data_IF_066779733886
#
_entry.id   IF_066779733886
#
_cell.length_a   1.000
_cell.length_b   1.000
_cell.length_c   1.000
_cell.angle_alpha   90.00
_cell.angle_beta   90.00
_cell.angle_gamma   90.00
#
_symmetry.space_group_name_H-M   'P 1'
#
loop_
_entity.id
_entity.type
_entity.pdbx_description
1 polymer ?
#
# COMPACT_ATOMS: atom_id res chain seq x y z
N UNK A 1 -2.47 32.40 29.88
CA UNK A 1 -2.97 31.09 30.68
C UNK A 1 -4.12 30.94 30.16
N UNK A 2 -4.10 29.72 29.31
CA UNK A 2 -5.68 29.03 29.30
C UNK A 2 -6.00 28.52 30.02
N UNK A 3 -6.87 29.72 30.94
CA UNK A 3 -7.84 28.96 32.49
C UNK A 3 -8.71 28.30 32.22
N UNK A 4 -9.29 27.79 31.54
CA UNK A 4 -10.64 26.64 31.34
C UNK A 4 -9.51 25.49 31.03
N UNK A 5 -8.63 25.44 29.97
CA UNK A 5 -8.05 24.28 29.98
C UNK A 5 -7.19 23.68 31.18
N UNK A 6 -6.61 23.91 31.91
CA UNK A 6 -5.54 24.21 32.99
C UNK A 6 -6.91 23.61 33.90
N UNK A 7 -8.00 24.28 34.52
CA UNK A 7 -8.98 24.33 35.17
C UNK A 7 -9.42 23.06 35.43
N UNK A 8 -9.57 22.40 34.23
CA UNK A 8 -10.00 20.67 33.57
C UNK A 8 -9.20 20.11 34.24
N UNK A 9 -7.93 20.12 33.80
CA UNK A 9 -6.28 18.93 33.98
C UNK A 9 -6.33 18.99 34.96
N UNK A 10 -6.15 20.25 36.05
CA UNK A 10 -6.15 20.30 37.57
C UNK A 10 -7.44 19.21 38.18
N UNK A 11 -8.56 19.38 37.66
CA UNK A 11 -10.27 18.89 38.73
C UNK A 11 -9.65 17.29 38.17
N UNK A 12 -9.47 17.24 37.02
CA UNK A 12 -9.20 15.85 36.46
C UNK A 12 -8.60 14.81 37.51
N UNK A 13 -7.70 15.46 37.97
CA UNK A 13 -6.57 14.74 38.54
C UNK A 13 -6.83 14.94 40.30
N UNK A 14 -7.70 15.75 40.41
CA UNK A 14 -7.69 16.09 41.79
C UNK A 14 -9.51 16.75 41.83
N UNK A 15 -10.08 15.36 41.90
CA UNK A 15 -11.63 16.16 41.80
C UNK A 15 -12.72 16.32 42.98
N UNK A 16 -11.69 16.75 44.29
CA UNK A 16 -12.15 17.16 45.72
C UNK A 16 -11.65 18.63 46.16
N UNK A 17 -10.60 19.45 45.32
CA UNK A 17 -10.44 20.69 45.61
C UNK A 17 -11.29 21.23 46.47
N UNK A 18 -11.16 22.66 47.20
CA UNK A 18 -11.96 23.36 47.62
C UNK A 18 -11.78 24.65 45.81
N UNK A 19 -12.78 25.05 45.90
CA UNK A 19 -12.88 26.08 45.29
C UNK A 19 -11.56 27.35 45.41
N UNK A 20 -11.39 27.46 46.79
CA UNK A 20 -10.44 28.63 47.13
C UNK A 20 -9.05 28.03 47.05
N UNK A 21 -8.76 26.75 47.14
CA UNK A 21 -7.61 26.11 47.04
C UNK A 21 -7.42 26.13 45.61
N UNK A 22 -8.20 25.60 44.44
CA UNK A 22 -8.16 25.61 43.11
C UNK A 22 -7.53 27.20 42.50
N UNK A 23 -8.09 28.46 42.86
CA UNK A 23 -7.92 29.78 42.65
C UNK A 23 -6.41 30.17 42.84
N UNK A 24 -6.41 29.71 44.42
CA UNK A 24 -5.01 30.04 44.76
C UNK A 24 -3.68 29.07 44.15
N UNK A 25 -3.96 27.98 43.57
CA UNK A 25 -3.14 27.39 42.18
C UNK A 25 -3.15 27.81 41.32
N UNK A 26 -4.15 28.10 40.79
CA UNK A 26 -4.07 28.71 39.09
C UNK A 26 -3.42 30.27 39.58
N UNK A 27 -3.17 31.29 40.40
CA UNK A 27 -3.08 32.24 40.12
C UNK A 27 -1.58 32.01 40.90
N UNK A 28 -0.87 30.57 41.34
CA UNK A 28 0.94 30.73 41.46
C UNK A 28 1.39 29.94 40.01
N UNK A 29 0.08 29.25 39.25
CA UNK A 29 0.60 28.73 38.08
C UNK A 29 0.77 29.90 36.82
N UNK A 30 0.04 30.56 37.53
CA UNK A 30 0.28 31.94 36.30
C UNK A 30 1.28 32.77 36.84
N UNK A 31 1.82 33.11 38.19
CA UNK A 31 2.98 33.85 38.60
C UNK A 31 4.38 32.84 37.80
N UNK A 32 4.03 31.68 37.53
CA UNK A 32 5.49 30.63 37.39
C UNK A 32 5.60 31.02 36.12
N UNK A 33 4.60 31.45 35.05
CA UNK A 33 4.64 31.77 33.52
C UNK A 33 3.51 30.77 33.04
N UNK A 34 2.83 29.66 33.32
CA UNK A 34 2.18 28.44 32.36
C UNK A 34 1.13 29.13 31.52
N UNK A 35 1.65 29.18 30.51
CA UNK A 35 0.47 29.75 29.23
C UNK A 35 -0.23 28.56 29.04
N UNK A 36 -0.07 27.12 29.22
CA UNK A 36 -1.19 26.30 28.48
C UNK A 36 -1.11 24.88 28.95
N UNK A 37 -1.49 24.17 29.09
CA UNK A 37 -1.43 22.62 29.41
C UNK A 37 -0.05 22.14 29.20
N UNK A 38 0.30 22.18 28.04
CA UNK A 38 2.06 21.49 27.93
C UNK A 38 3.00 21.68 28.84
N UNK A 39 2.69 23.34 29.67
CA UNK A 39 3.75 23.64 30.19
C UNK A 39 3.70 23.35 31.69
N UNK A 40 2.27 22.55 32.40
CA UNK A 40 2.03 21.70 33.08
C UNK A 40 2.64 21.02 33.70
N UNK A 41 3.59 19.96 32.72
CA UNK A 41 4.63 18.90 32.81
C UNK A 41 6.30 19.32 33.34
N UNK A 42 6.19 20.81 33.24
CA UNK A 42 7.72 21.14 34.00
C UNK A 42 7.55 21.59 35.05
N UNK A 43 6.09 22.29 35.99
CA UNK A 43 5.90 22.43 37.01
C UNK A 43 6.48 21.17 38.02
N UNK A 44 7.33 21.81 38.96
CA UNK A 44 8.08 20.82 40.07
C UNK A 44 7.25 20.60 41.48
N UNK A 45 7.34 19.54 42.52
CA UNK A 45 6.60 20.09 43.59
C UNK A 45 6.57 20.76 44.55
N UNK A 46 8.32 21.53 44.51
CA UNK A 46 8.50 22.86 44.96
C UNK A 46 7.46 24.23 44.85
N UNK A 47 7.18 24.32 43.51
CA UNK A 47 6.15 25.25 43.02
C UNK A 47 4.78 25.08 43.57
N UNK A 48 4.05 23.91 44.15
CA UNK A 48 3.12 23.85 44.56
C UNK A 48 3.38 23.84 46.30
N UNK A 49 3.95 23.52 46.29
CA UNK A 49 3.93 23.61 48.15
C UNK A 49 3.01 24.38 48.78
N UNK A 50 2.88 25.87 48.22
CA UNK A 50 2.37 26.56 49.16
C UNK A 50 0.58 26.42 48.97
N UNK A 51 0.19 25.75 47.66
CA UNK A 51 -1.17 25.47 47.65
C UNK A 51 -1.89 24.34 48.14
N UNK A 52 -1.09 23.44 47.70
CA UNK A 52 -1.18 21.72 47.62
C UNK A 52 -0.41 20.99 48.50
N UNK A 53 -1.11 19.54 49.15
CA UNK A 53 -0.28 19.36 50.15
C UNK A 53 1.03 17.94 49.87
N UNK A 54 1.89 17.53 50.08
CA UNK A 54 3.03 16.87 49.32
C UNK A 54 1.95 15.70 48.19
N UNK A 55 1.66 14.96 49.17
CA UNK A 55 0.14 13.73 48.60
C UNK A 55 -0.37 14.58 47.40
N UNK A 56 -0.97 15.75 47.25
CA UNK A 56 -2.06 16.12 45.74
C UNK A 56 -1.03 16.88 45.11
N UNK A 57 0.24 16.91 45.07
CA UNK A 57 1.52 17.40 43.96
C UNK A 57 1.86 16.29 43.61
N UNK A 58 2.01 15.28 44.07
CA UNK A 58 2.49 13.77 43.62
C UNK A 58 1.21 13.73 42.99
N UNK A 59 0.19 14.07 43.62
CA UNK A 59 -1.30 12.78 42.33
C UNK A 59 -1.22 13.69 41.40
N UNK A 60 -1.21 14.89 41.36
CA UNK A 60 -1.28 15.91 40.30
C UNK A 60 0.12 15.79 39.15
N UNK A 61 1.44 16.16 39.39
CA UNK A 61 2.39 16.10 38.45
C UNK A 61 2.21 14.28 38.21
N UNK A 62 2.17 13.51 38.62
CA UNK A 62 2.19 11.89 38.40
C UNK A 62 1.24 11.49 37.20
N UNK A 63 -0.47 12.58 37.53
CA UNK A 63 -1.28 12.20 36.56
C UNK A 63 -0.93 13.12 35.75
N UNK A 64 -0.48 14.25 35.33
CA UNK A 64 0.11 15.31 34.27
C UNK A 64 1.19 14.59 33.71
N UNK A 65 2.27 13.81 34.07
CA UNK A 65 3.64 12.82 33.46
C UNK A 65 2.84 11.77 32.85
N UNK A 66 1.89 11.05 33.45
CA UNK A 66 1.01 9.81 32.81
C UNK A 66 -0.24 9.80 32.15
N UNK A 67 -0.40 11.21 31.63
CA UNK A 67 -1.35 11.84 30.89
C UNK A 67 -0.79 11.33 29.30
N UNK A 68 -1.51 11.25 28.45
CA UNK A 68 -1.33 10.56 27.26
C UNK A 68 -1.16 11.96 26.87
N UNK A 69 -0.08 12.62 26.67
CA UNK A 69 0.10 14.16 26.00
C UNK A 69 -0.62 14.00 24.73
N UNK A 70 -1.46 15.14 25.50
CA UNK A 70 -2.79 15.26 24.51
C UNK A 70 -2.09 15.74 23.20
N UNK A 71 -1.96 15.24 21.74
CA UNK A 71 -1.82 15.56 20.66
C UNK A 71 -0.83 14.64 20.27
N UNK A 72 -0.19 12.97 20.71
CA UNK A 72 0.42 12.06 20.74
C UNK A 72 -0.49 11.18 20.39
N UNK A 73 -0.50 10.47 18.92
CA UNK A 73 -1.31 9.58 18.83
C UNK A 73 -0.97 7.96 19.51
N UNK A 74 -1.78 7.36 19.82
CA UNK A 74 -2.03 6.27 20.79
C UNK A 74 -0.76 5.18 20.02
N UNK A 75 -0.84 5.48 19.26
CA UNK A 75 0.23 3.76 18.71
C UNK A 75 1.58 4.02 18.53
N UNK A 76 1.92 4.89 19.20
CA UNK A 76 4.04 5.32 19.20
C UNK A 76 4.02 5.13 20.91
N UNK A 77 3.13 5.20 21.84
CA UNK A 77 3.67 4.53 22.99
C UNK A 77 2.66 3.26 23.20
N UNK A 78 2.40 2.78 22.13
CA UNK A 78 1.72 1.51 22.28
C UNK A 78 2.41 0.17 22.53
N UNK A 79 2.90 -0.66 23.79
CA UNK A 79 3.34 -1.89 23.95
C UNK A 79 2.61 -2.99 24.24
N UNK A 80 2.46 -3.48 23.16
CA UNK A 80 2.06 -5.11 23.45
C UNK A 80 2.01 -5.80 25.00
N UNK A 81 1.13 -6.17 25.37
CA UNK A 81 0.75 -7.03 26.67
C UNK A 81 1.12 -8.07 26.58
N UNK A 82 2.56 -8.75 26.43
CA UNK A 82 2.86 -10.29 26.03
C UNK A 82 3.03 -10.50 27.19
N UNK A 83 2.10 -10.16 28.30
CA UNK A 83 2.16 -11.06 30.18
C UNK A 83 0.51 -11.71 29.45
N UNK A 84 0.09 -10.77 29.08
CA UNK A 84 -1.56 -11.41 28.26
C UNK A 84 -1.59 -12.77 27.21
N UNK A 85 -0.60 -12.95 27.05
CA UNK A 85 -0.22 -14.39 25.85
C UNK A 85 -0.20 -15.36 26.20
N UNK A 86 -0.72 -16.67 25.20
CA UNK A 86 -0.10 -17.97 25.96
C UNK A 86 1.32 -18.05 26.41
N UNK A 87 1.05 -19.48 27.79
CA UNK A 87 2.77 -19.69 27.87
C UNK A 87 3.40 -19.82 26.94
N UNK A 88 3.31 -20.60 25.63
CA UNK A 88 3.40 -21.00 24.50
C UNK A 88 4.29 -20.03 23.88
N UNK A 89 3.67 -18.98 23.64
CA UNK A 89 4.51 -17.34 22.72
C UNK A 89 5.36 -16.71 23.87
N UNK A 90 5.03 -16.75 25.17
CA UNK A 90 5.83 -16.39 25.85
C UNK A 90 7.07 -16.71 25.96
N UNK A 91 6.94 -18.27 26.06
CA UNK A 91 8.48 -19.24 26.21
C UNK A 91 9.11 -18.61 24.20
N UNK A 92 8.66 -18.76 23.69
CA UNK A 92 9.20 -18.47 22.05
C UNK A 92 9.88 -17.19 22.11
N UNK A 93 9.35 -15.87 22.40
CA UNK A 93 10.30 -15.00 22.88
C UNK A 93 10.92 -15.16 23.79
N UNK A 94 11.49 -15.61 24.76
CA UNK A 94 12.65 -15.48 26.08
C UNK A 94 13.39 -16.72 25.13
N UNK A 95 12.95 -17.28 24.11
CA UNK A 95 13.55 -18.53 23.61
C UNK A 95 14.60 -17.70 22.55
N UNK A 96 13.81 -16.45 21.59
CA UNK A 96 13.99 -15.58 20.36
C UNK A 96 13.91 -16.39 19.37
N UNK A 97 12.78 -17.54 19.41
CA UNK A 97 12.32 -18.61 18.33
C UNK A 97 11.26 -18.21 17.33
N UNK A 98 10.93 -18.44 16.67
CA UNK A 98 9.73 -18.29 15.38
C UNK A 98 8.62 -19.07 16.77
N UNK A 99 7.84 -18.50 16.57
CA UNK A 99 6.31 -19.25 17.24
C UNK A 99 5.68 -19.90 15.80
N UNK A 100 5.12 -21.00 16.68
CA UNK A 100 4.15 -21.77 15.69
C UNK A 100 2.89 -21.31 14.71
N UNK A 101 2.79 -21.93 13.65
CA UNK A 101 1.87 -20.99 12.81
C UNK A 101 0.17 -20.71 13.54
N UNK A 102 -0.02 -22.14 14.78
CA UNK A 102 -1.15 -21.98 15.57
C UNK A 102 -1.04 -20.71 16.63
N UNK A 103 0.20 -20.59 16.86
CA UNK A 103 0.44 -19.78 18.12
C UNK A 103 0.54 -18.36 17.52
N UNK A 104 1.28 -18.22 16.47
CA UNK A 104 1.43 -16.67 15.66
C UNK A 104 0.21 -16.26 15.16
N UNK A 105 -1.17 -17.04 14.96
CA UNK A 105 -2.52 -16.80 14.67
C UNK A 105 -2.75 -15.82 15.78
N UNK A 106 -2.66 -16.95 17.13
CA UNK A 106 -3.63 -16.26 18.08
C UNK A 106 -2.99 -15.03 18.43
N UNK A 107 -1.39 -14.89 18.93
CA UNK A 107 -0.89 -13.65 18.63
C UNK A 107 -1.57 -12.63 18.08
N UNK A 108 -1.48 -12.73 16.78
CA UNK A 108 -2.30 -11.44 15.93
C UNK A 108 -3.53 -11.47 16.58
N UNK A 109 -4.51 -12.61 16.69
CA UNK A 109 -5.87 -12.08 17.44
C UNK A 109 -5.41 -11.60 19.08
N UNK A 110 -5.05 -11.60 19.81
CA UNK A 110 -4.58 -10.79 20.62
C UNK A 110 -3.93 -9.40 21.01
N UNK A 111 -2.93 -9.21 19.60
CA UNK A 111 -2.65 -7.78 19.59
C UNK A 111 -3.53 -7.27 18.78
N UNK A 112 -4.48 -7.38 18.37
CA UNK A 112 -5.44 -6.59 17.46
C UNK A 112 -6.64 -6.44 18.58
N UNK A 113 -6.89 -7.38 19.27
CA UNK A 113 -7.58 -7.41 20.31
C UNK A 113 -7.26 -6.08 21.43
N UNK A 114 -5.88 -5.81 21.64
CA UNK A 114 -5.28 -4.75 22.74
C UNK A 114 -5.55 -3.64 21.93
N UNK A 115 -5.00 -3.22 20.01
CA UNK A 115 -5.60 -2.30 18.96
C UNK A 115 -6.76 -1.89 19.67
N UNK A 116 -7.59 -2.83 19.71
CA UNK A 116 -9.52 -2.20 19.53
C UNK A 116 -10.12 -1.43 20.74
N UNK A 117 -9.22 -1.59 22.04
CA UNK A 117 -8.92 -0.84 23.08
C UNK A 117 -8.41 0.69 23.05
N UNK A 118 -8.04 1.04 21.93
CA UNK A 118 -7.87 2.61 21.73
C UNK A 118 -8.60 2.93 20.72
N UNK A 119 -8.82 1.93 19.31
CA UNK A 119 -8.89 3.00 18.02
C UNK A 119 -9.96 1.15 17.11
N UNK A 120 -10.98 1.43 16.80
CA UNK A 120 -11.82 0.13 16.67
C UNK A 120 -11.56 0.02 15.36
N UNK A 121 -10.94 0.92 14.49
CA UNK A 121 -10.94 1.19 12.99
C UNK A 121 -9.39 1.16 12.76
N UNK A 122 -7.86 0.67 13.25
CA UNK A 122 -6.65 1.62 12.76
C UNK A 122 -6.59 1.50 11.43
N UNK A 123 -6.12 2.23 10.83
CA UNK A 123 -5.29 2.32 9.63
C UNK A 123 -4.44 1.45 9.36
N UNK A 124 -4.24 1.71 7.51
CA UNK A 124 -2.61 1.13 7.84
C UNK A 124 -1.30 1.65 8.16
N UNK A 125 -1.25 2.62 8.05
CA UNK A 125 0.05 3.38 8.91
C UNK A 125 -0.38 2.99 10.27
N UNK A 126 -1.23 2.97 10.97
CA UNK A 126 -1.31 2.67 12.24
C UNK A 126 -1.08 1.25 12.59
N UNK A 127 -1.39 0.20 11.47
CA UNK A 127 -0.90 -1.38 12.02
C UNK A 127 0.46 -1.45 11.39
N UNK A 128 1.01 -0.81 10.60
CA UNK A 128 2.28 -1.15 10.34
C UNK A 128 3.68 0.00 10.90
N UNK A 129 3.22 0.70 12.20
CA UNK A 129 3.89 1.48 13.11
C UNK A 129 3.78 0.25 14.32
N UNK A 130 2.88 -0.41 14.59
CA UNK A 130 2.75 -1.33 15.60
C UNK A 130 2.99 -2.71 15.27
N UNK A 131 2.99 -3.30 14.00
CA UNK A 131 3.85 -4.53 13.24
C UNK A 131 5.53 -4.58 13.30
N UNK A 132 5.90 -3.07 12.96
CA UNK A 132 7.48 -2.44 12.83
C UNK A 132 7.78 -2.73 14.24
N UNK A 133 7.34 -2.52 15.58
CA UNK A 133 7.70 -2.24 16.67
C UNK A 133 7.60 -3.44 17.23
N UNK A 134 7.17 -4.39 17.05
CA UNK A 134 6.66 -5.53 17.70
C UNK A 134 8.12 -6.46 16.60
N UNK A 135 8.23 -6.09 15.31
CA UNK A 135 9.23 -7.12 14.97
C UNK A 135 10.95 -6.64 15.13
N UNK A 136 10.51 -5.22 15.47
CA UNK A 136 12.16 -4.40 16.31
C UNK A 136 12.27 -4.87 17.20
N UNK A 137 11.77 -5.35 18.60
CA UNK A 137 11.63 -5.99 19.36
C UNK A 137 11.94 -7.62 19.55
N UNK A 138 11.71 -7.92 18.67
CA UNK A 138 11.67 -9.26 18.30
C UNK A 138 11.83 -9.98 16.90
N UNK A 139 13.00 -9.89 16.79
CA UNK A 139 13.35 -9.85 15.14
C UNK A 139 13.59 -11.41 14.75
N UNK A 140 13.96 -12.31 15.12
CA UNK A 140 13.95 -13.55 15.01
C UNK A 140 13.15 -14.06 15.30
N UNK A 141 11.95 -13.45 16.17
CA UNK A 141 10.45 -14.02 16.24
C UNK A 141 9.77 -13.78 14.93
N UNK A 142 9.49 -12.93 14.62
CA UNK A 142 8.35 -12.25 13.88
C UNK A 142 8.98 -11.59 12.21
N UNK A 143 10.00 -11.38 12.47
CA UNK A 143 11.06 -10.73 10.95
C UNK A 143 10.94 -11.65 9.79
N UNK A 144 10.64 -11.12 8.28
CA UNK A 144 10.24 -11.55 6.99
C UNK A 144 11.72 -12.00 6.62
N UNK A 145 12.36 -13.13 6.65
CA UNK A 145 13.95 -13.70 6.41
C UNK A 145 13.97 -14.70 5.08
N UNK A 146 14.63 -14.24 4.37
CA UNK A 146 14.82 -14.88 3.06
C UNK A 146 15.67 -16.27 3.11
N UNK A 147 15.97 -16.88 2.78
CA UNK A 147 16.80 -17.92 2.27
C UNK A 147 17.88 -17.85 2.90
N UNK A 148 18.68 -16.76 2.85
CA UNK A 148 20.04 -16.48 2.85
C UNK A 148 20.29 -16.05 4.21
N UNK A 149 18.89 -15.79 4.74
CA UNK A 149 19.20 -15.03 6.33
C UNK A 149 18.88 -14.09 6.36
N UNK A 150 18.70 -13.06 5.12
CA UNK A 150 18.71 -11.76 4.90
C UNK A 150 17.15 -11.04 5.38
N UNK A 151 16.97 -9.55 5.64
CA UNK A 151 15.88 -9.37 6.25
C UNK A 151 15.56 -8.92 4.66
N UNK A 152 13.67 -9.50 4.43
CA UNK A 152 13.19 -8.48 3.61
C UNK A 152 12.44 -6.91 3.50
N UNK A 153 12.65 -6.12 2.98
CA UNK A 153 12.61 -4.78 3.76
C UNK A 153 12.63 -4.57 4.86
N UNK A 154 11.58 -4.46 5.45
CA UNK A 154 11.73 -3.64 6.87
C UNK A 154 11.31 -4.59 7.94
N UNK A 155 11.00 -6.40 6.80
CA UNK A 155 10.88 -7.21 7.77
C UNK A 155 9.54 -7.45 8.51
N UNK A 156 8.56 -6.39 8.18
CA UNK A 156 7.69 -6.35 9.27
C UNK A 156 6.31 -6.75 8.36
N UNK A 157 6.56 -6.83 6.66
CA UNK A 157 5.40 -6.91 5.64
C UNK A 157 4.14 -8.27 5.88
N UNK A 158 4.39 -9.24 6.12
CA UNK A 158 3.95 -10.92 6.73
C UNK A 158 3.03 -10.28 7.66
N UNK A 159 3.71 -9.79 8.83
CA UNK A 159 2.90 -9.47 10.37
C UNK A 159 1.98 -8.31 9.88
N UNK A 160 2.32 -7.48 9.06
CA UNK A 160 1.13 -5.94 8.70
C UNK A 160 0.23 -6.57 8.30
N UNK A 161 0.54 -7.62 7.26
CA UNK A 161 -0.95 -8.16 6.10
C UNK A 161 -1.37 -8.95 7.50
N UNK A 162 -1.33 -9.64 8.11
CA UNK A 162 -2.13 -10.46 9.53
C UNK A 162 -2.32 -9.91 10.43
N UNK A 163 -2.29 -8.60 10.70
CA UNK A 163 -2.55 -7.52 11.31
C UNK A 163 -3.93 -7.32 10.50
N UNK A 164 -3.62 -6.65 9.40
CA UNK A 164 -4.81 -5.58 8.80
C UNK A 164 -5.91 -6.82 8.51
N UNK A 165 -5.34 -7.62 7.96
CA UNK A 165 -5.93 -8.73 7.35
C UNK A 165 -7.59 -9.08 9.03
N UNK A 166 -6.81 -9.13 10.10
CA UNK A 166 -7.65 -9.65 10.96
C UNK A 166 -8.31 -8.04 11.88
N UNK A 167 -7.78 -6.99 11.27
CA UNK A 167 -8.64 -5.95 11.47
C UNK A 167 -10.02 -5.99 10.84
N UNK A 168 -9.97 -5.90 9.41
CA UNK A 168 -10.82 -6.03 8.63
C UNK A 168 -12.08 -7.21 9.18
N UNK A 169 -11.31 -8.73 9.13
CA UNK A 169 -12.35 -9.53 9.90
C UNK A 169 -12.99 -9.03 10.89
N UNK A 170 -12.31 -8.81 12.06
CA UNK A 170 -13.21 -7.62 13.21
C UNK A 170 -14.82 -6.69 13.13
N UNK A 171 -14.01 -5.87 11.49
CA UNK A 171 -14.90 -4.89 11.56
C UNK A 171 -15.80 -5.33 10.39
N UNK A 172 -15.44 -6.56 9.76
CA UNK A 172 -16.83 -7.18 8.46
C UNK A 172 -18.09 -6.51 8.67
N UNK A 173 -18.44 -6.58 10.26
CA UNK A 173 -20.41 -6.38 10.87
C UNK A 173 -20.30 -5.12 10.97
N UNK A 174 -19.24 -4.44 11.05
CA UNK A 174 -19.12 -3.17 11.63
C UNK A 174 -19.35 -2.05 10.79
N UNK A 175 -20.26 -1.64 10.22
CA UNK A 175 -20.72 -0.61 9.37
C UNK A 175 -20.50 0.67 9.81
N UNK A 176 -20.84 1.11 11.09
CA UNK A 176 -19.72 2.37 11.38
C UNK A 176 -19.01 2.72 11.32
N UNK A 177 -17.91 2.03 11.95
CA UNK A 177 -16.48 2.17 12.09
C UNK A 177 -15.68 1.92 10.38
N UNK A 178 -16.72 2.12 9.30
CA UNK A 178 -16.33 2.21 8.16
C UNK A 178 -15.59 3.47 7.44
N UNK A 179 -14.22 3.44 7.62
CA UNK A 179 -13.93 4.92 6.94
C UNK A 179 -14.16 5.02 5.58
N UNK A 180 -14.92 4.29 4.90
CA UNK A 180 -15.76 4.12 3.32
C UNK A 180 -16.72 4.38 3.21
N UNK A 181 -17.33 5.77 3.28
CA UNK A 181 -18.71 6.13 3.41
C UNK A 181 -19.21 4.99 1.62
N UNK A 182 -20.50 4.06 2.20
CA UNK A 182 -21.22 3.32 1.10
C UNK A 182 -22.01 4.53 0.27
N UNK A 183 -21.78 4.45 -1.27
CA UNK A 183 -21.80 5.61 -2.31
C UNK A 183 -23.33 5.41 -2.24
N UNK A 184 -24.00 6.61 -2.07
CA UNK A 184 -25.65 6.35 -2.85
C UNK A 184 -26.06 6.09 -3.32
N UNK A 185 -27.14 5.23 -3.76
CA UNK A 185 -27.61 4.58 -4.83
C UNK A 185 -28.10 5.79 -6.04
N UNK A 186 -27.52 5.83 -6.95
CA UNK A 186 -28.10 7.13 -7.60
C UNK A 186 -29.26 7.00 -8.42
N UNK A 187 -30.77 7.61 -7.86
CA UNK A 187 -31.73 7.34 -8.64
C UNK A 187 -31.56 9.33 -8.41
N UNK A 188 -31.67 9.74 -9.19
CA UNK A 188 -31.40 11.19 -9.63
C UNK A 188 -31.53 11.21 -11.21
N UNK A 189 -32.73 11.62 -11.62
CA UNK A 189 -32.83 11.84 -13.10
C UNK A 189 -31.98 13.55 -13.41
N UNK A 190 -31.36 13.06 -14.64
CA UNK A 190 -30.97 14.91 -15.47
C UNK A 190 -31.70 15.86 -15.44
N UNK A 191 -31.17 17.28 -14.96
CA UNK A 191 -31.61 18.06 -15.95
C UNK A 191 -30.63 19.13 -16.41
N UNK A 192 -29.93 19.32 -17.81
CA UNK A 192 -28.90 20.35 -18.14
C UNK A 192 -27.56 20.18 -17.45
N UNK A 193 -26.59 19.86 -18.12
CA UNK A 193 -25.42 20.11 -17.69
C UNK A 193 -24.18 18.85 -17.83
N UNK A 194 -23.28 18.82 -18.97
CA UNK A 194 -22.24 18.73 -19.07
C UNK A 194 -21.57 18.03 -17.95
N UNK A 195 -21.31 16.81 -17.18
CA UNK A 195 -20.45 15.60 -16.60
C UNK A 195 -20.68 14.44 -17.46
N UNK A 196 -19.57 14.37 -17.91
CA UNK A 196 -18.86 13.24 -18.39
C UNK A 196 -19.15 12.50 -16.50
N UNK A 197 -20.14 11.24 -16.79
CA UNK A 197 -19.49 11.01 -15.79
C UNK A 197 -18.34 9.30 -14.76
N UNK A 198 -17.23 10.18 -14.19
CA UNK A 198 -16.19 9.48 -14.67
C UNK A 198 -16.31 8.34 -13.75
N UNK A 199 -16.24 7.05 -14.56
CA UNK A 199 -16.54 6.03 -14.45
C UNK A 199 -15.63 5.31 -12.86
N UNK A 200 -16.23 4.39 -12.55
CA UNK A 200 -15.81 3.89 -11.09
C UNK A 200 -14.55 3.73 -11.07
N UNK A 201 -14.32 4.75 -10.25
CA UNK A 201 -12.79 4.65 -10.07
C UNK A 201 -11.88 4.14 -9.52
N UNK A 202 -12.61 3.03 -8.67
CA UNK A 202 -12.16 1.45 -7.86
C UNK A 202 -12.08 0.21 -8.51
N UNK A 203 -12.05 0.67 -10.29
CA UNK A 203 -11.35 -0.57 -10.97
C UNK A 203 -9.90 -0.41 -10.88
N UNK A 204 -8.76 -1.54 -10.25
CA UNK A 204 -7.44 -1.70 -10.95
C UNK A 204 -7.65 -2.60 -11.95
N UNK A 205 -7.04 -1.97 -12.85
CA UNK A 205 -6.58 -2.51 -14.53
C UNK A 205 -7.83 -1.55 -15.46
N UNK A 206 -7.56 -2.36 -16.52
CA UNK A 206 -8.32 -2.07 -17.70
C UNK A 206 -9.90 -1.64 -18.03
N UNK A 207 -10.23 -0.40 -17.31
CA UNK A 207 -11.31 -0.09 -17.01
C UNK A 207 -12.51 -0.43 -18.44
N UNK A 208 -11.97 -0.18 -19.31
CA UNK A 208 -12.69 -0.44 -20.51
C UNK A 208 -11.71 -1.57 -21.17
N UNK A 209 -11.70 -2.45 -20.94
CA UNK A 209 -11.07 -4.05 -21.35
C UNK A 209 -11.72 -4.21 -22.86
N UNK A 210 -13.00 -3.91 -23.00
CA UNK A 210 -13.55 -4.24 -24.36
C UNK A 210 -14.70 -3.15 -25.05
N UNK A 211 -14.62 -2.01 -25.13
CA UNK A 211 -15.42 -1.04 -25.44
C UNK A 211 -16.15 -1.16 -26.31
N UNK A 212 -17.80 -0.88 -26.49
CA UNK A 212 -18.70 -1.12 -27.59
C UNK A 212 -19.28 0.46 -27.65
N UNK A 213 -19.19 0.73 -26.76
CA UNK A 213 -19.59 2.57 -27.10
C UNK A 213 -18.64 2.87 -28.57
N UNK A 214 -18.99 3.39 -29.63
CA UNK A 214 -18.40 4.49 -30.84
C UNK A 214 -18.90 6.01 -30.18
N UNK A 215 -17.14 6.12 -30.67
CA UNK A 215 -17.31 7.80 -30.74
C UNK A 215 -18.44 8.66 -31.27
N UNK A 216 -18.57 9.46 -30.45
CA UNK A 216 -19.97 10.33 -31.10
C UNK A 216 -19.90 10.75 -32.72
N UNK A 217 -20.96 10.25 -33.28
CA UNK A 217 -21.21 10.74 -34.94
C UNK A 217 -20.14 9.65 -35.74
N UNK A 218 -19.96 8.95 -35.14
CA UNK A 218 -19.36 7.93 -35.69
C UNK A 218 -19.57 6.07 -35.77
N UNK A 219 -19.49 5.48 -37.38
CA UNK A 219 -20.26 4.60 -37.31
C UNK A 219 -19.34 3.41 -37.65
N UNK A 220 -19.46 2.01 -37.46
CA UNK A 220 -18.48 0.93 -37.31
C UNK A 220 -17.71 1.13 -38.79
N UNK A 221 -18.09 1.45 -40.10
CA UNK A 221 -17.92 2.05 -41.73
C UNK A 221 -17.02 3.07 -41.27
N UNK A 222 -17.36 3.91 -40.96
CA UNK A 222 -16.34 5.14 -40.81
C UNK A 222 -15.19 5.09 -39.87
N UNK A 223 -14.73 3.97 -38.83
CA UNK A 223 -14.02 3.38 -38.11
C UNK A 223 -12.55 2.80 -38.93
N UNK A 224 -13.65 1.90 -40.04
CA UNK A 224 -12.61 1.14 -40.67
C UNK A 224 -12.12 2.01 -42.30
N UNK A 225 -12.57 3.20 -41.98
CA UNK A 225 -12.23 4.13 -43.15
C UNK A 225 -11.00 4.78 -42.70
N UNK A 226 -11.00 4.83 -41.43
CA UNK A 226 -10.32 5.55 -40.34
C UNK A 226 -9.20 4.52 -40.48
N UNK A 227 -9.44 3.45 -39.97
CA UNK A 227 -8.26 2.70 -40.19
C UNK A 227 -7.29 2.11 -41.39
N UNK A 228 -8.18 2.45 -42.78
CA UNK A 228 -7.39 2.72 -43.69
C UNK A 228 -6.38 4.01 -43.91
N UNK A 229 -6.80 5.22 -43.36
CA UNK A 229 -6.34 6.37 -43.13
C UNK A 229 -5.09 6.00 -42.72
N UNK A 230 -5.20 5.79 -41.67
CA UNK A 230 -3.73 5.23 -40.57
C UNK A 230 -3.05 3.78 -40.98
N UNK A 231 -3.19 3.07 -41.87
CA UNK A 231 -2.71 2.16 -42.90
C UNK A 231 -1.73 3.05 -44.05
N UNK A 232 -2.41 4.19 -44.66
CA UNK A 232 -2.09 5.04 -45.70
C UNK A 232 -0.47 5.78 -44.87
N UNK A 233 -1.53 6.43 -44.08
CA UNK A 233 -0.03 7.17 -43.16
C UNK A 233 1.10 6.30 -42.84
N UNK A 234 0.92 5.17 -42.41
CA UNK A 234 2.24 4.41 -41.92
C UNK A 234 2.60 4.06 -43.25
N UNK A 235 2.57 3.88 -44.58
CA UNK A 235 3.04 3.28 -46.02
C UNK A 235 3.43 4.58 -46.63
N UNK A 236 3.54 6.04 -46.16
CA UNK A 236 3.65 7.06 -47.18
C UNK A 236 4.92 7.16 -46.04
N UNK A 237 4.91 7.84 -44.60
CA UNK A 237 5.57 7.94 -43.79
C UNK A 237 6.86 6.79 -42.50
N UNK A 238 5.75 5.98 -42.99
CA UNK A 238 6.49 5.36 -41.56
C UNK A 238 5.96 5.51 -40.62
N UNK A 239 7.15 5.70 -39.27
CA UNK A 239 6.91 5.84 -37.97
C UNK A 239 6.61 7.12 -37.87
N UNK A 240 7.30 8.34 -38.73
CA UNK A 240 7.35 9.50 -39.10
C UNK A 240 6.02 10.20 -39.30
N UNK A 241 4.93 9.33 -39.23
CA UNK A 241 3.42 9.88 -39.06
C UNK A 241 3.02 9.48 -37.89
N UNK A 242 3.34 9.35 -36.88
CA UNK A 242 3.12 8.95 -35.69
C UNK A 242 2.14 10.16 -34.77
N UNK A 243 2.55 11.55 -35.18
CA UNK A 243 2.18 12.44 -34.26
C UNK A 243 0.85 12.83 -35.37
N UNK A 244 0.70 12.53 -36.36
CA UNK A 244 -0.94 12.69 -37.19
C UNK A 244 -1.62 11.37 -37.43
N UNK A 245 -0.56 10.46 -37.18
CA UNK A 245 -1.87 9.03 -36.84
C UNK A 245 -2.51 9.63 -35.38
N UNK A 246 -1.72 9.72 -34.27
CA UNK A 246 -2.83 10.20 -32.73
C UNK A 246 -4.18 10.48 -33.01
N UNK A 247 -4.56 11.35 -33.43
CA UNK A 247 -6.29 11.45 -33.47
C UNK A 247 -7.18 10.43 -34.20
N UNK A 248 -6.46 9.94 -35.15
CA UNK A 248 -7.20 8.67 -35.85
C UNK A 248 -6.97 7.47 -34.70
N UNK A 249 -5.75 7.23 -33.78
CA UNK A 249 -5.87 6.14 -33.00
C UNK A 249 -6.76 6.68 -32.19
N UNK A 250 -7.07 7.35 -31.57
CA UNK A 250 -8.16 7.92 -30.58
C UNK A 250 -9.68 7.55 -30.94
N UNK A 251 -9.83 7.85 -32.37
CA UNK A 251 -11.09 7.69 -32.55
C UNK A 251 -11.35 6.23 -32.85
N UNK A 252 -10.35 5.32 -33.24
CA UNK A 252 -10.13 3.70 -33.72
C UNK A 252 -10.06 3.01 -32.41
N UNK A 253 -9.78 3.70 -31.60
CA UNK A 253 -9.46 2.65 -30.30
C UNK A 253 -10.53 1.91 -29.84
N UNK A 254 -11.48 1.82 -30.19
CA UNK A 254 -12.80 0.73 -30.21
C UNK A 254 -12.26 -0.63 -31.15
N UNK A 255 -11.97 -0.15 -32.04
CA UNK A 255 -11.84 -1.67 -33.16
C UNK A 255 -10.66 -2.18 -32.93
N UNK A 256 -9.76 -1.06 -32.57
CA UNK A 256 -7.92 -1.61 -32.22
C UNK A 256 -8.65 -2.53 -30.84
N UNK A 257 -9.22 -2.23 -29.68
CA UNK A 257 -8.82 -3.00 -28.81
C UNK A 257 -10.20 -4.46 -29.48
N UNK A 258 -11.27 -4.49 -29.55
CA UNK A 258 -11.90 -5.78 -30.33
C UNK A 258 -10.71 -6.38 -31.38
N UNK A 259 -9.89 -6.21 -31.76
CA UNK A 259 -8.90 -6.71 -32.60
C UNK A 259 -8.01 -7.34 -31.80
N UNK A 260 -7.19 -6.20 -31.01
CA UNK A 260 -6.51 -6.97 -29.95
C UNK A 260 -7.25 -7.93 -28.82
N UNK A 261 -8.62 -8.10 -28.27
CA UNK A 261 -8.89 -9.08 -27.69
C UNK A 261 -9.73 -10.18 -28.48
N UNK A 262 -9.77 -10.23 -29.51
CA UNK A 262 -9.63 -11.59 -30.68
C UNK A 262 -9.69 -13.04 -29.81
N UNK A 263 -10.65 -14.18 -30.37
CA UNK A 263 -10.19 -15.17 -29.84
C UNK A 263 -10.13 -16.26 -31.42
N UNK A 264 -8.88 -16.55 -31.44
CA UNK A 264 -7.69 -16.93 -31.07
C UNK A 264 -7.27 -15.50 -30.97
N UNK A 265 -6.45 -14.77 -30.14
CA UNK A 265 -5.55 -13.58 -29.38
C UNK A 265 -4.66 -13.62 -31.03
N UNK A 266 -4.26 -12.09 -31.64
CA UNK A 266 -3.47 -12.10 -32.58
C UNK A 266 -2.03 -12.05 -32.45
N UNK A 267 -1.09 -12.16 -33.02
CA UNK A 267 0.30 -12.34 -32.94
C UNK A 267 0.78 -11.04 -32.62
N UNK A 268 2.05 -10.82 -32.38
CA UNK A 268 2.89 -9.42 -32.48
C UNK A 268 3.35 -8.83 -33.71
N UNK A 269 3.41 -10.22 -34.55
CA UNK A 269 3.50 -9.72 -36.22
C UNK A 269 2.42 -9.19 -37.08
N UNK A 270 1.30 -9.76 -36.70
CA UNK A 270 -0.41 -9.34 -37.22
C UNK A 270 -0.72 -8.62 -36.92
N UNK A 271 -0.60 -8.42 -35.22
CA UNK A 271 -0.56 -6.56 -34.64
C UNK A 271 0.44 -5.22 -35.00
N UNK A 272 1.55 -5.69 -35.42
CA UNK A 272 2.15 -4.55 -36.32
C UNK A 272 2.14 -4.43 -37.10
N UNK A 273 1.42 -5.65 -38.36
CA UNK A 273 0.90 -5.29 -39.36
C UNK A 273 -0.60 -4.28 -39.49
N UNK A 274 -1.58 -4.86 -38.59
CA UNK A 274 -2.89 -4.30 -38.64
C UNK A 274 -2.30 -2.73 -38.06
N UNK A 275 -1.99 -2.44 -37.11
CA UNK A 275 -1.59 -1.59 -36.13
C UNK A 275 -0.47 -1.31 -35.68
N UNK A 276 0.23 -0.51 -37.05
CA UNK A 276 1.69 -0.76 -37.19
C UNK A 276 2.15 0.63 -36.11
N UNK A 277 1.34 1.90 -35.83
CA UNK A 277 1.67 3.27 -34.56
C UNK A 277 1.47 2.20 -33.01
N UNK A 278 1.02 1.45 -33.31
CA UNK A 278 0.87 0.90 -31.79
C UNK A 278 2.74 0.73 -31.13
N UNK A 279 3.37 0.52 -32.02
CA UNK A 279 4.65 0.30 -31.77
C UNK A 279 5.35 1.79 -32.25
N UNK A 280 4.78 2.40 -31.87
CA UNK A 280 5.10 4.31 -31.65
C UNK A 280 5.80 3.98 -30.36
N UNK A 281 7.38 4.42 -30.15
CA UNK A 281 8.11 4.30 -28.95
C UNK A 281 7.02 5.33 -27.92
N UNK A 282 6.26 5.10 -27.15
CA UNK A 282 5.77 6.23 -26.18
C UNK A 282 6.05 6.16 -24.86
N UNK A 283 6.80 4.83 -24.45
CA UNK A 283 7.40 4.87 -23.44
C UNK A 283 7.97 5.58 -22.73
N UNK A 284 7.61 6.06 -21.07
CA UNK A 284 8.64 6.75 -20.59
C UNK A 284 9.78 6.53 -20.11
N UNK A 285 10.87 7.15 -20.47
CA UNK A 285 12.52 6.74 -20.31
C UNK A 285 12.60 5.57 -18.75
N UNK A 286 11.94 6.58 -17.93
CA UNK A 286 11.92 6.09 -16.46
C UNK A 286 11.20 4.38 -16.72
N UNK A 287 10.50 4.24 -17.65
CA UNK A 287 9.54 2.70 -17.31
C UNK A 287 11.23 1.92 -18.24
N UNK A 288 11.70 2.33 -18.72
CA UNK A 288 12.69 1.28 -19.35
C UNK A 288 13.99 1.01 -18.69
N UNK A 289 14.48 2.43 -18.32
CA UNK A 289 15.59 1.96 -16.94
C UNK A 289 14.97 1.02 -16.37
N UNK A 290 14.08 1.48 -15.45
CA UNK A 290 13.47 0.24 -14.22
C UNK A 290 12.93 -1.18 -14.55
N UNK A 291 12.84 -0.83 -15.78
CA UNK A 291 12.66 -2.86 -16.12
C UNK A 291 13.87 -3.31 -16.70
N UNK A 292 15.28 -2.91 -17.06
CA UNK A 292 16.21 -2.71 -17.11
C UNK A 292 16.95 -3.10 -15.94
N UNK A 293 16.79 -2.23 -14.79
CA UNK A 293 17.00 -2.52 -13.33
C UNK A 293 16.35 -3.75 -12.81
N UNK A 294 15.12 -3.95 -12.76
CA UNK A 294 14.20 -4.79 -12.46
C UNK A 294 15.01 -6.41 -12.90
N UNK A 295 15.03 -6.70 -14.28
CA UNK A 295 16.02 -7.30 -15.10
C UNK A 295 17.41 -8.02 -14.32
N UNK A 296 18.15 -6.65 -14.28
CA UNK A 296 19.35 -7.05 -13.95
C UNK A 296 19.45 -7.89 -12.06
N UNK A 297 18.76 -6.63 -11.14
CA UNK A 297 18.27 -7.41 -9.97
C UNK A 297 17.99 -8.80 -9.95
N UNK A 298 16.46 -8.90 -10.79
CA UNK A 298 15.77 -10.71 -10.49
C UNK A 298 15.82 -10.97 -11.38
N UNK A 299 16.25 -11.15 -12.54
CA UNK A 299 17.05 -11.77 -13.88
C UNK A 299 17.74 -13.07 -13.42
N UNK A 300 18.82 -12.42 -12.74
CA UNK A 300 19.41 -13.66 -12.06
C UNK A 300 18.77 -15.37 -10.84
N UNK A 301 17.83 -14.17 -10.34
CA UNK A 301 16.99 -15.32 -9.56
C UNK A 301 16.31 -16.03 -10.44
N UNK A 302 15.51 -15.29 -11.11
CA UNK A 302 14.88 -16.47 -12.18
C UNK A 302 15.32 -17.57 -12.79
N UNK A 303 16.65 -16.87 -13.29
CA UNK A 303 17.67 -17.87 -14.25
C UNK A 303 17.85 -19.22 -13.24
N UNK A 304 18.41 -18.84 -12.09
CA UNK A 304 18.64 -19.81 -10.78
C UNK A 304 17.43 -20.97 -10.44
N UNK A 305 16.46 -20.06 -10.38
CA UNK A 305 15.09 -21.11 -10.36
C UNK A 305 14.70 -21.69 -11.19
N UNK A 306 14.83 -21.61 -12.62
CA UNK A 306 14.63 -22.18 -13.56
C UNK A 306 15.86 -23.51 -13.63
N UNK A 307 16.94 -23.21 -13.50
CA UNK A 307 17.78 -24.18 -13.44
C UNK A 307 17.91 -25.24 -12.49
N UNK A 308 17.35 -25.08 -11.11
CA UNK A 308 16.54 -26.01 -9.95
C UNK A 308 15.59 -26.74 -11.03
N UNK A 309 14.88 -26.20 -11.49
CA UNK A 309 13.55 -27.22 -12.66
C UNK A 309 13.84 -27.68 -13.49
N UNK A 310 15.11 -28.43 -13.45
CA UNK A 310 15.94 -29.80 -14.52
C UNK A 310 14.49 -30.75 -14.49
N UNK A 311 13.41 -30.80 -15.60
CA UNK A 311 12.54 -31.23 -15.99
C UNK A 311 11.43 -30.80 -16.82
N UNK A 312 11.89 -29.35 -17.46
CA UNK A 312 11.40 -28.88 -18.63
C UNK A 312 12.41 -28.87 -19.72
N UNK A 313 11.96 -29.90 -20.75
CA UNK A 313 13.14 -29.76 -22.07
C UNK A 313 13.25 -28.28 -22.42
N UNK A 314 11.90 -27.74 -22.50
CA UNK A 314 12.44 -26.51 -22.94
C UNK A 314 13.11 -25.19 -22.41
N UNK A 315 13.19 -25.25 -21.46
CA UNK A 315 13.57 -24.41 -20.30
C UNK A 315 14.75 -25.18 -20.06
N UNK A 316 15.23 -26.15 -20.34
CA UNK A 316 16.85 -26.79 -20.72
C UNK A 316 17.17 -26.34 -21.87
N UNK A 317 16.42 -26.18 -23.13
CA UNK A 317 16.90 -25.72 -24.34
C UNK A 317 17.62 -24.47 -24.54
N UNK A 318 16.76 -23.76 -23.89
CA UNK A 318 16.64 -22.47 -23.03
C UNK A 318 17.94 -21.25 -22.48
N UNK A 319 18.19 -22.83 -21.63
CA UNK A 319 19.51 -22.61 -20.64
C UNK A 319 20.92 -22.81 -21.26
N UNK A 320 20.82 -24.24 -21.92
CA UNK A 320 21.65 -24.62 -22.94
C UNK A 320 22.22 -23.64 -23.65
N UNK A 321 21.37 -22.35 -24.28
CA UNK A 321 21.66 -21.54 -25.27
C UNK A 321 22.24 -20.43 -24.20
N UNK A 322 22.07 -19.78 -23.48
CA UNK A 322 22.88 -18.64 -22.60
C UNK A 322 23.84 -18.52 -21.85
N UNK A 323 24.75 -17.60 -22.00
CA UNK A 323 25.70 -17.45 -22.12
C UNK A 323 25.96 -15.70 -21.49
N UNK A 324 26.23 -16.14 -20.13
CA UNK A 324 26.39 -15.05 -19.26
C UNK A 324 27.12 -13.31 -19.28
N UNK A 325 28.24 -13.89 -20.32
CA UNK A 325 29.09 -12.48 -20.98
C UNK A 325 28.62 -12.08 -22.16
N UNK A 326 27.92 -13.11 -23.05
CA UNK A 326 27.49 -12.76 -23.98
C UNK A 326 26.29 -12.68 -24.69
N UNK A 327 25.46 -13.16 -23.99
CA UNK A 327 23.98 -13.46 -24.20
C UNK A 327 23.07 -12.57 -23.31
N UNK A 328 22.00 -11.74 -23.87
CA UNK A 328 21.24 -10.88 -23.77
C UNK A 328 20.44 -11.42 -22.65
N UNK A 329 20.69 -10.78 -21.06
CA UNK A 329 19.74 -11.07 -20.21
C UNK A 329 18.49 -11.24 -20.00
N UNK A 330 18.09 -10.05 -20.59
CA UNK A 330 16.61 -9.75 -20.84
C UNK A 330 15.72 -10.60 -21.76
N UNK A 331 16.50 -11.05 -22.78
CA UNK A 331 15.80 -12.03 -23.54
C UNK A 331 15.94 -13.68 -23.32
N UNK A 332 16.95 -14.07 -22.56
CA UNK A 332 16.58 -15.19 -21.57
C UNK A 332 15.87 -14.77 -21.02
N UNK A 333 16.20 -13.90 -19.85
CA UNK A 333 14.79 -13.72 -18.85
C UNK A 333 13.10 -14.50 -19.55
N UNK A 334 12.93 -13.23 -20.06
CA UNK A 334 11.71 -13.29 -20.65
C UNK A 334 11.15 -14.72 -21.57
N UNK A 335 12.28 -15.84 -22.43
CA UNK A 335 11.49 -16.91 -22.83
C UNK A 335 11.57 -17.75 -21.78
N UNK A 336 12.85 -17.81 -20.97
CA UNK A 336 12.30 -18.47 -19.35
C UNK A 336 11.38 -18.44 -18.95
N UNK A 337 11.06 -17.02 -18.90
CA UNK A 337 9.42 -16.99 -17.78
C UNK A 337 7.93 -17.70 -19.14
N UNK A 338 8.34 -17.37 -20.45
CA UNK A 338 7.51 -17.71 -21.62
C UNK A 338 6.94 -19.03 -21.29
N UNK A 339 8.13 -19.93 -21.32
CA UNK A 339 8.65 -21.34 -21.08
C UNK A 339 7.59 -22.51 -20.28
N UNK A 340 8.10 -21.25 -18.92
CA UNK A 340 7.88 -21.98 -17.70
C UNK A 340 6.29 -21.80 -17.52
N UNK A 341 6.01 -20.89 -18.51
CA UNK A 341 4.02 -20.21 -18.49
C UNK A 341 3.41 -20.75 -19.78
N UNK A 342 4.09 -21.83 -20.29
CA UNK A 342 4.08 -22.62 -21.39
C UNK A 342 3.37 -21.40 -22.43
N UNK A 343 3.65 -20.21 -22.93
CA UNK A 343 3.60 -19.36 -23.58
C UNK A 343 4.09 -20.11 -25.16
N UNK A 344 3.97 -19.24 -25.98
CA UNK A 344 4.21 -19.45 -27.56
C UNK A 344 5.52 -18.61 -27.74
N UNK A 345 6.72 -18.96 -28.13
CA UNK A 345 7.70 -17.72 -28.39
C UNK A 345 7.43 -16.52 -29.11
N UNK A 346 6.26 -16.42 -30.49
CA UNK A 346 6.01 -15.61 -31.19
C UNK A 346 4.97 -14.89 -30.60
N UNK A 347 4.36 -14.91 -28.98
CA UNK A 347 3.18 -14.27 -28.26
C UNK A 347 3.88 -13.09 -27.94
N UNK A 348 5.31 -13.03 -28.00
CA UNK A 348 5.79 -11.51 -27.24
C UNK A 348 7.02 -11.38 -27.82
N UNK A 349 8.00 -12.27 -28.32
CA UNK A 349 8.80 -12.20 -29.43
C UNK A 349 8.70 -11.90 -30.60
N UNK A 350 9.25 -10.87 -31.28
CA UNK A 350 9.24 -10.83 -32.81
C UNK A 350 10.99 -11.28 -33.36
N UNK A 351 10.37 -12.28 -34.13
CA UNK A 351 12.08 -12.95 -34.88
C UNK A 351 12.53 -11.88 -35.39
N UNK A 352 13.83 -10.81 -35.69
CA UNK A 352 13.92 -10.08 -36.34
C UNK A 352 15.11 -11.22 -37.43
N UNK A 353 15.01 -11.03 -38.51
CA UNK A 353 15.76 -11.60 -39.73
C UNK A 353 16.91 -10.92 -39.54
#
# INVERSE_FOLDING_TARGET
MNREEIEEAISTHLPGLSVQTLTSLLEVLEELGVESRADLVLVQENDLVKCLRPIQCRKLLNGLKNEPLAGRPWYIDFRVRWDRMTASIRKALSNQARPSPGDRKYMVRAVVDQMFEHDLNPTRAICHSIAWSIVRDYPKCFADVGKKGDIVGDGSHSLLQQIKARVEYKNRKNTLARHRREKRPRTAVVEGGRLMARGPVDQYGCVRWSPTELPSGETMESLYEIKKQLSNIYSEKGMGGAETAEALMEKTYVIQRQYLNSVPAPTVAEIQEEWPFLFSQRTDVAFLDKMQEAINNKGSTIIRFCQELSRHPSIEEILAKYEPETSDKAVCVLLLLMAYFKEPKTSIMLETD
#
